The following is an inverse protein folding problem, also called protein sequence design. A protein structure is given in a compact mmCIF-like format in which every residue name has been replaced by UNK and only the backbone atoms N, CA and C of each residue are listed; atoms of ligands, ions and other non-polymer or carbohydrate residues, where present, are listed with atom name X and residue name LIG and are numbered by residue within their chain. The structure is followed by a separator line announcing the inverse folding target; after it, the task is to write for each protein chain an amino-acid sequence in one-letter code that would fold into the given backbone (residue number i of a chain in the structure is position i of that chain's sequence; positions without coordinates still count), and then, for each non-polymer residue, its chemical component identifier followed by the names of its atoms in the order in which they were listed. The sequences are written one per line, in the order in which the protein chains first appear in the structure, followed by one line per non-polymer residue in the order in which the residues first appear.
data_IF_665106957583
#
_entry.id   IF_665106957583
#
_cell.length_a   1.000
_cell.length_b   1.000
_cell.length_c   1.000
_cell.angle_alpha   90.00
_cell.angle_beta   90.00
_cell.angle_gamma   90.00
#
_symmetry.space_group_name_H-M   'P 1'
#
loop_
_entity.id
_entity.type
_entity.pdbx_description
1 polymer ?
#
# COMPACT_ATOMS: atom_id res chain seq x y z
N UNK A 1 20.80 -14.92 -3.35
CA UNK A 1 20.06 -13.89 -2.66
C UNK A 1 20.53 -12.29 -3.55
N UNK A 2 19.53 -11.63 -4.25
CA UNK A 2 20.30 -10.63 -4.89
C UNK A 2 20.73 -9.37 -4.00
N UNK A 3 21.53 -8.69 -4.50
CA UNK A 3 22.08 -7.54 -3.60
C UNK A 3 20.69 -6.58 -3.17
N UNK A 4 20.12 -6.87 -4.43
CA UNK A 4 18.47 -5.87 -3.80
C UNK A 4 17.50 -6.24 -2.95
N UNK A 5 18.05 -7.84 -2.63
CA UNK A 5 17.30 -8.08 -1.50
C UNK A 5 17.60 -8.09 -0.20
N UNK A 6 15.96 -8.12 0.88
CA UNK A 6 16.64 -8.48 2.06
C UNK A 6 15.98 -9.64 2.90
N UNK A 7 16.49 -9.33 4.27
CA UNK A 7 15.94 -10.83 4.97
C UNK A 7 14.43 -10.21 5.29
N UNK A 8 13.73 -10.84 4.74
CA UNK A 8 11.99 -10.67 4.85
C UNK A 8 11.32 -12.15 5.39
N UNK A 9 10.49 -12.50 6.35
CA UNK A 9 9.99 -13.40 6.93
C UNK A 9 8.80 -12.65 7.10
N UNK A 10 7.40 -13.26 6.54
CA UNK A 10 5.98 -12.69 7.07
C UNK A 10 5.71 -13.87 7.83
N UNK A 11 5.14 -13.37 9.25
CA UNK A 11 5.11 -14.33 10.71
C UNK A 11 3.72 -14.62 9.88
N UNK A 12 3.03 -15.85 10.67
CA UNK A 12 1.67 -17.09 10.36
C UNK A 12 2.07 -17.49 12.09
N UNK A 13 1.12 -17.23 13.50
CA UNK A 13 1.12 -17.53 14.35
C UNK A 13 0.57 -19.04 14.37
N UNK A 14 0.91 -19.91 15.58
CA UNK A 14 1.04 -21.69 15.06
C UNK A 14 -0.78 -21.49 15.55
N UNK A 15 -1.31 -22.26 14.48
CA UNK A 15 -2.98 -22.34 14.49
C UNK A 15 -3.62 -21.12 13.53
N UNK A 16 -2.86 -20.41 13.47
CA UNK A 16 -3.55 -19.46 12.46
C UNK A 16 -3.81 -19.71 10.86
N UNK A 17 -4.95 -19.10 10.75
CA UNK A 17 -4.99 -19.21 9.36
C UNK A 17 -4.21 -18.11 8.69
N UNK A 18 -4.06 -18.32 6.94
CA UNK A 18 -3.11 -17.20 6.25
C UNK A 18 -3.81 -15.67 6.19
N UNK A 19 -3.89 -15.11 6.29
CA UNK A 19 -4.68 -14.29 5.99
C UNK A 19 -4.60 -13.79 4.26
N UNK A 20 -5.96 -12.99 3.52
CA UNK A 20 -5.74 -12.74 2.41
C UNK A 20 -5.09 -11.31 2.02
N UNK A 21 -4.57 -11.58 1.51
CA UNK A 21 -3.72 -9.27 0.69
C UNK A 21 -3.30 -8.76 2.04
N UNK A 22 -2.56 -9.72 3.08
CA UNK A 22 -1.95 -8.81 3.86
C UNK A 22 -1.23 -10.32 4.78
N UNK A 23 -0.03 -9.64 5.49
CA UNK A 23 0.48 -10.42 6.62
C UNK A 23 0.37 -9.82 7.76
N UNK A 24 0.20 -10.97 9.05
CA UNK A 24 0.29 -10.46 10.66
C UNK A 24 1.33 -9.82 11.08
N UNK A 25 2.46 -9.73 10.79
CA UNK A 25 3.72 -9.85 11.01
C UNK A 25 5.30 -9.66 10.01
N UNK A 26 5.52 -9.02 10.03
CA UNK A 26 6.76 -9.13 9.31
C UNK A 26 8.21 -8.76 9.59
N UNK A 27 9.16 -9.63 9.78
CA UNK A 27 10.37 -9.22 10.67
C UNK A 27 11.54 -8.88 9.10
N UNK A 28 11.74 -7.56 9.00
CA UNK A 28 12.94 -7.72 8.02
C UNK A 28 14.50 -7.15 8.85
N UNK A 29 15.40 -7.10 7.93
CA UNK A 29 16.54 -6.59 7.78
C UNK A 29 17.24 -6.11 7.35
N UNK A 30 17.34 -4.86 7.08
CA UNK A 30 18.19 -3.66 6.09
C UNK A 30 19.14 -3.22 7.07
N UNK A 31 19.48 -2.32 6.19
CA UNK A 31 20.52 -0.98 6.94
C UNK A 31 19.93 0.37 6.62
N UNK A 32 18.91 0.10 5.89
CA UNK A 32 18.15 1.80 6.12
C UNK A 32 16.48 1.60 6.06
N UNK A 33 15.90 2.69 6.93
CA UNK A 33 14.06 2.63 7.00
C UNK A 33 13.81 3.59 5.83
N UNK A 34 12.88 3.79 5.28
CA UNK A 34 12.20 4.30 4.81
C UNK A 34 10.87 4.73 5.41
N UNK A 35 10.49 5.85 5.30
CA UNK A 35 8.67 6.07 5.71
C UNK A 35 8.25 6.88 4.56
N UNK A 36 6.93 6.17 4.08
CA UNK A 36 6.29 6.78 3.10
C UNK A 36 5.28 7.55 3.27
N UNK A 37 4.89 8.54 3.26
CA UNK A 37 3.60 9.67 3.57
C UNK A 37 2.64 9.18 2.85
N UNK A 38 1.34 9.37 3.51
CA UNK A 38 0.19 9.54 2.96
C UNK A 38 0.02 9.61 1.38
N UNK A 39 -0.44 8.70 0.48
CA UNK A 39 -0.62 8.69 -0.73
C UNK A 39 -1.99 9.00 -1.05
N UNK A 40 -2.59 10.18 -1.49
CA UNK A 40 -4.03 10.11 -2.65
C UNK A 40 -4.34 9.54 -3.47
N UNK A 41 -5.14 8.91 -4.21
CA UNK A 41 -5.40 8.62 -5.82
C UNK A 41 -5.21 9.80 -6.90
N UNK A 42 -4.41 10.72 -6.65
CA UNK A 42 -3.64 11.99 -7.36
C UNK A 42 -2.87 11.58 -8.25
N UNK A 43 -3.02 11.70 -9.75
CA UNK A 43 -1.82 11.30 -10.85
C UNK A 43 -0.82 12.36 -10.31
N UNK A 44 0.20 12.15 -10.12
CA UNK A 44 1.20 13.02 -10.62
C UNK A 44 1.14 14.27 -11.69
N UNK A 45 1.46 15.20 -11.41
CA UNK A 45 0.73 16.53 -12.31
C UNK A 45 -0.23 16.68 -12.38
N UNK A 46 -1.30 16.53 -11.41
CA UNK A 46 -2.59 16.78 -11.42
C UNK A 46 -2.65 17.24 -10.05
N UNK A 47 -3.33 18.66 -9.92
CA UNK A 47 -3.34 19.73 -8.78
C UNK A 47 -4.64 19.18 -7.50
N UNK A 48 -5.56 18.00 -8.44
CA UNK A 48 -6.79 17.79 -7.48
C UNK A 48 -7.07 16.35 -8.09
N UNK A 49 -7.84 15.38 -7.72
CA UNK A 49 -8.36 14.46 -7.82
C UNK A 49 -10.19 14.81 -8.80
N UNK A 50 -9.70 14.22 -10.47
CA UNK A 50 -11.06 14.80 -10.76
C UNK A 50 -12.07 14.39 -9.84
N UNK A 51 -13.31 15.24 -9.61
CA UNK A 51 -14.50 14.71 -9.18
C UNK A 51 -15.09 13.45 -9.85
N UNK A 52 -15.57 12.48 -8.90
CA UNK A 52 -16.40 11.41 -9.55
C UNK A 52 -15.46 10.12 -9.69
N UNK A 53 -13.88 10.69 -9.47
CA UNK A 53 -13.19 9.55 -9.66
C UNK A 53 -13.59 8.18 -8.49
N UNK A 54 -13.71 7.46 -8.82
CA UNK A 54 -14.14 5.66 -8.16
C UNK A 54 -12.95 5.40 -6.89
N UNK A 55 -13.31 4.96 -6.73
CA UNK A 55 -12.43 3.67 -5.18
C UNK A 55 -11.39 2.94 -5.78
N UNK A 56 -11.38 2.42 -6.96
CA UNK A 56 -10.90 0.65 -7.19
C UNK A 56 -9.41 1.81 -8.15
N UNK A 57 -9.94 3.14 -8.82
CA UNK A 57 -8.91 4.05 -9.68
C UNK A 57 -8.42 4.75 -8.46
N UNK A 58 -8.83 5.12 -7.52
CA UNK A 58 -7.81 6.08 -6.58
C UNK A 58 -7.32 5.08 -5.67
N UNK A 59 -7.47 3.96 -5.35
CA UNK A 59 -6.53 3.03 -4.87
C UNK A 59 -5.27 2.82 -5.86
N UNK A 60 -5.62 2.29 -7.12
CA UNK A 60 -4.73 2.02 -7.86
C UNK A 60 -3.68 3.03 -7.77
N UNK A 61 -3.76 4.25 -8.15
CA UNK A 61 -3.39 6.02 -8.17
C UNK A 61 -2.44 5.64 -6.88
N UNK A 62 -3.05 5.74 -5.61
CA UNK A 62 -2.56 5.64 -4.42
C UNK A 62 -1.14 5.08 -4.29
N UNK A 63 -1.42 3.26 -4.66
CA UNK A 63 -0.54 2.37 -4.56
C UNK A 63 0.51 2.77 -5.34
N UNK A 64 0.28 3.00 -6.63
CA UNK A 64 1.46 3.12 -7.44
C UNK A 64 2.00 4.71 -7.24
N UNK A 65 1.93 5.74 -6.62
CA UNK A 65 2.38 7.04 -5.80
C UNK A 65 3.22 6.29 -4.73
N UNK A 66 2.79 5.39 -4.15
CA UNK A 66 3.33 4.61 -3.22
C UNK A 66 4.58 4.34 -3.37
N UNK A 67 4.71 3.43 -4.46
CA UNK A 67 6.02 2.23 -5.23
C UNK A 67 6.92 3.73 -6.02
N UNK A 68 6.31 4.90 -6.48
CA UNK A 68 6.85 5.77 -7.08
C UNK A 68 7.80 6.19 -5.82
N UNK A 69 7.33 7.02 -4.97
CA UNK A 69 8.02 7.38 -3.74
C UNK A 69 9.08 6.62 -3.20
N UNK A 70 8.85 5.33 -3.24
CA UNK A 70 9.57 4.15 -2.53
C UNK A 70 10.91 4.02 -3.41
N UNK A 71 10.55 4.08 -4.84
CA UNK A 71 12.05 3.88 -6.15
C UNK A 71 12.49 5.21 -5.76
N UNK A 72 11.84 6.32 -6.31
CA UNK A 72 12.62 7.47 -5.53
C UNK A 72 13.60 7.97 -4.15
N UNK A 73 13.28 6.84 -3.39
CA UNK A 73 14.50 6.64 -2.10
C UNK A 73 15.31 5.53 -2.01
N UNK A 74 15.16 4.81 -3.24
CA UNK A 74 16.55 4.09 -3.59
C UNK A 74 15.28 2.23 -3.26
N UNK A 75 13.86 2.15 -3.03
CA UNK A 75 13.51 1.06 -2.94
C UNK A 75 13.16 0.30 -4.19
N UNK A 76 12.53 -1.10 -3.75
CA UNK A 76 11.59 -1.62 -4.64
C UNK A 76 10.40 -2.43 -3.73
N UNK A 77 9.28 -2.58 -4.47
CA UNK A 77 8.27 -3.46 -4.13
C UNK A 77 8.68 -4.29 -2.92
N UNK A 78 9.30 -5.25 -2.96
CA UNK A 78 10.18 -6.07 -2.07
C UNK A 78 10.49 -5.58 -1.20
N UNK A 79 10.85 -4.34 -0.67
CA UNK A 79 11.42 -3.83 -0.01
C UNK A 79 10.18 -3.38 1.47
N UNK A 80 8.67 -3.32 0.79
CA UNK A 80 7.85 -2.67 1.95
C UNK A 80 7.33 -3.67 2.77
N UNK A 81 7.53 -3.32 4.01
CA UNK A 81 7.58 -3.99 5.51
C UNK A 81 6.02 -4.06 6.01
N UNK A 82 5.68 -2.61 5.74
CA UNK A 82 4.09 -2.39 6.42
C UNK A 82 3.40 -1.46 5.24
N UNK A 83 2.23 -1.31 5.57
CA UNK A 83 1.42 -0.41 4.47
C UNK A 83 0.01 0.17 5.66
N UNK A 84 -0.40 1.12 5.33
CA UNK A 84 -1.62 1.31 6.32
C UNK A 84 -2.45 2.25 5.35
N UNK A 85 -3.98 2.07 5.23
CA UNK A 85 -4.58 2.87 4.47
C UNK A 85 -6.27 3.11 5.36
N UNK A 86 -6.64 4.57 4.69
CA UNK A 86 -7.61 5.17 5.44
C UNK A 86 -8.66 5.26 4.17
N UNK A 87 -9.53 4.66 4.33
CA UNK A 87 -10.69 4.81 3.30
C UNK A 87 -11.94 5.49 3.95
N UNK A 88 -12.51 6.27 3.04
CA UNK A 88 -13.74 7.57 3.76
C UNK A 88 -15.08 6.32 3.55
N UNK A 89 -15.44 5.17 2.97
CA UNK A 89 -15.98 3.97 2.85
C UNK A 89 -16.07 2.48 2.71
N UNK A 90 -15.67 1.72 3.62
CA UNK A 90 -15.20 0.50 3.64
C UNK A 90 -16.81 -0.29 2.95
N UNK A 91 -17.90 -0.09 2.48
CA UNK A 91 -18.73 -0.92 1.34
C UNK A 91 -18.54 0.15 -0.08
N UNK A 92 -17.92 1.26 -0.51
CA UNK A 92 -17.34 1.46 -1.71
C UNK A 92 -15.88 0.04 -1.85
N UNK A 93 -15.26 0.44 -0.73
CA UNK A 93 -14.11 -0.19 -0.96
C UNK A 93 -14.26 -1.52 -1.06
N UNK A 94 -15.24 -2.03 -0.41
CA UNK A 94 -15.39 -3.65 -0.83
C UNK A 94 -15.97 -3.84 -2.21
N UNK A 95 -17.02 -2.78 -2.70
CA UNK A 95 -17.51 -3.15 -3.85
C UNK A 95 -16.29 -3.68 -5.18
N UNK A 96 -15.31 -2.44 -4.70
CA UNK A 96 -14.21 -2.36 -5.85
C UNK A 96 -13.18 -3.45 -5.36
N UNK A 97 -13.11 -4.38 -5.07
CA UNK A 97 -12.37 -5.36 -4.50
C UNK A 97 -11.81 -6.55 -5.81
N UNK A 98 -12.35 -6.27 -6.95
CA UNK A 98 -11.66 -6.98 -7.72
C UNK A 98 -10.59 -6.10 -8.62
N UNK A 99 -10.90 -4.86 -8.33
CA UNK A 99 -10.11 -3.18 -9.41
C UNK A 99 -9.00 -3.59 -8.39
N UNK A 100 -9.23 -3.50 -7.15
CA UNK A 100 -7.74 -3.10 -5.70
C UNK A 100 -7.04 -4.48 -6.32
N UNK A 101 -7.23 -5.39 -5.75
CA UNK A 101 -6.84 -6.89 -6.43
C UNK A 101 -6.01 -6.94 -7.63
N UNK A 102 -6.51 -6.37 -8.68
CA UNK A 102 -5.52 -6.07 -10.27
C UNK A 102 -4.66 -5.26 -9.98
N UNK A 103 -4.65 -4.02 -9.33
CA UNK A 103 -3.89 -2.88 -9.04
C UNK A 103 -2.97 -3.62 -8.08
N UNK A 104 -2.86 -4.29 -7.25
CA UNK A 104 -2.06 -4.80 -5.86
C UNK A 104 -1.27 -5.85 -7.52
N UNK A 105 -1.93 -6.90 -8.05
CA UNK A 105 -1.28 -7.46 -8.53
C UNK A 105 0.15 -6.99 -9.53
N UNK A 106 -0.66 -6.06 -10.00
CA UNK A 106 0.24 -4.71 -11.06
C UNK A 106 1.10 -4.44 -10.60
N UNK A 107 0.60 -4.14 -9.00
CA UNK A 107 2.12 -2.98 -8.59
C UNK A 107 2.82 -3.60 -7.99
N UNK A 108 2.38 -4.60 -6.52
CA UNK A 108 3.21 -5.68 -5.54
C UNK A 108 3.53 -6.48 -5.83
N UNK A 109 2.84 -7.60 -6.98
CA UNK A 109 2.48 -8.47 -6.93
C UNK A 109 2.18 -9.44 -6.38
N UNK A 110 2.98 -10.79 -5.97
CA UNK A 110 2.77 -11.47 -4.59
C UNK A 110 3.06 -11.30 -3.81
N UNK A 111 3.72 -9.96 -2.98
CA UNK A 111 4.48 -9.34 -2.00
C UNK A 111 3.11 -8.71 -1.12
N UNK A 112 3.14 -9.33 0.12
CA UNK A 112 1.84 -8.88 0.58
C UNK A 112 2.74 -8.19 2.73
N UNK A 113 2.83 -7.23 2.85
CA UNK A 113 3.30 -6.86 3.98
C UNK A 113 2.30 -6.54 4.84
N UNK A 114 2.83 -6.15 6.42
CA UNK A 114 1.53 -6.45 7.29
C UNK A 114 1.17 -5.06 6.44
N UNK A 115 -0.35 -4.78 7.33
CA UNK A 115 -1.11 -4.25 6.39
C UNK A 115 -2.70 -3.90 7.49
N UNK A 116 -2.75 -2.35 8.09
CA UNK A 116 -4.12 -1.99 8.39
C UNK A 116 -4.88 -1.65 7.41
N UNK A 117 -6.20 -1.40 7.45
CA UNK A 117 -6.96 -0.90 6.75
C UNK A 117 -7.87 -0.29 7.72
N UNK A 118 -8.67 0.92 7.43
CA UNK A 118 -9.69 1.52 8.49
C UNK A 118 -10.26 2.75 7.71
N UNK A 119 -11.82 2.69 8.23
CA UNK A 119 -12.06 3.94 7.81
C UNK A 119 -12.03 5.25 8.40
N UNK A 120 -12.21 6.28 7.83
CA UNK A 120 -11.51 7.63 8.16
C UNK A 120 -13.14 8.30 7.99
N UNK A 121 -13.51 9.40 8.74
CA UNK A 121 -14.36 10.35 8.66
C UNK A 121 -14.28 11.25 7.17
N UNK A 122 -12.84 11.98 7.33
CA UNK A 122 -12.62 12.44 5.95
C UNK A 122 -10.85 12.18 5.38
N UNK A 123 -10.64 12.95 4.69
CA UNK A 123 -9.45 12.73 4.47
C UNK A 123 -9.28 14.91 3.74
N UNK A 124 -8.19 15.02 3.46
CA UNK A 124 -7.45 16.17 3.74
C UNK A 124 -8.33 16.70 2.29
N UNK A 125 -7.91 16.00 1.15
CA UNK A 125 -8.57 16.27 -0.47
C UNK A 125 -9.89 15.99 -0.02
N UNK A 126 -10.92 16.74 -0.35
CA UNK A 126 -12.44 16.42 -0.47
C UNK A 126 -13.25 15.05 -1.59
N UNK A 127 -12.31 15.26 -2.22
CA UNK A 127 -12.65 14.23 -3.33
C UNK A 127 -11.71 12.84 -3.05
N UNK A 128 -10.73 12.69 -2.40
CA UNK A 128 -10.00 11.68 -1.72
C UNK A 128 -11.06 10.28 -0.88
N UNK A 129 -11.16 9.01 -1.48
CA UNK A 129 -11.42 8.17 -1.07
C UNK A 129 -10.72 7.26 -0.42
N UNK A 130 -8.91 7.18 -0.63
CA UNK A 130 -8.27 6.74 0.13
C UNK A 130 -7.05 7.43 0.37
N UNK A 131 -5.99 6.98 1.05
CA UNK A 131 -4.84 7.21 1.58
C UNK A 131 -4.17 5.94 1.95
N UNK A 132 -2.83 5.99 1.24
CA UNK A 132 -1.92 4.69 1.69
C UNK A 132 -0.70 5.26 2.05
N UNK A 133 -0.33 5.11 3.31
CA UNK A 133 1.04 5.48 3.66
C UNK A 133 1.77 4.41 4.32
N UNK A 134 2.74 4.10 4.34
CA UNK A 134 4.10 2.66 3.69
C UNK A 134 5.48 3.20 4.61
N UNK A 135 6.01 1.90 5.01
CA UNK A 135 7.35 1.97 5.69
C UNK A 135 7.94 0.60 4.43
N UNK A 136 9.17 0.94 4.74
CA UNK A 136 10.20 -0.07 3.71
C UNK A 136 11.38 -0.22 4.27
N UNK A 137 12.41 -1.41 4.46
CA UNK A 137 13.43 -1.87 4.84
C UNK A 137 14.51 -1.95 3.70
N UNK A 138 15.63 -1.23 3.12
CA UNK A 138 16.55 -1.46 2.10
C UNK A 138 17.68 -2.31 2.46
N UNK A 139 18.17 -2.64 1.42
CA UNK A 139 19.86 -3.22 2.14
C UNK A 139 20.78 -2.31 2.62
#
# INVERSE_FOLDING_TARGET
MSPSDIAYTAVLPDGWTRPRGFSHAVVAKGTKSVRIAGQIGREPGQSHIPPGTDAGTQWRVALSNVVTVLKAAGGEPQHLVALRAYVTDIAEFNAAGAAIGAAWGTTLGKHFPAMTLVQVSALIDPQAKVEIEGEAILP
#
